data_IF_874525526676
#
_entry.id   IF_874525526676
#
_cell.length_a   1.000
_cell.length_b   1.000
_cell.length_c   1.000
_cell.angle_alpha   90.00
_cell.angle_beta   90.00
_cell.angle_gamma   90.00
#
_symmetry.space_group_name_H-M   'P 1'
#
loop_
_entity.id
_entity.type
_entity.pdbx_description
1 polymer ?
#
# COMPACT_ATOMS: atom_id res chain seq x y z
N UNK A 1 14.61 -3.97 -13.57
CA UNK A 1 15.33 -2.31 -14.44
C UNK A 1 15.68 -2.37 -15.88
N UNK A 2 15.24 -1.50 -16.14
CA UNK A 2 15.61 -1.04 -17.44
C UNK A 2 17.06 -0.64 -18.31
N UNK A 3 17.67 -1.30 -19.22
CA UNK A 3 18.68 -0.91 -19.51
C UNK A 3 18.96 0.76 -19.75
N UNK A 4 20.67 0.53 -19.34
CA UNK A 4 20.90 1.94 -18.39
C UNK A 4 21.32 2.70 -20.23
N UNK A 5 20.91 3.89 -20.44
CA UNK A 5 20.26 4.53 -21.83
C UNK A 5 19.41 3.64 -22.98
N UNK A 6 18.98 2.75 -22.39
CA UNK A 6 17.55 2.60 -22.98
C UNK A 6 16.60 3.64 -23.26
N UNK A 7 15.89 3.91 -24.45
CA UNK A 7 15.18 5.42 -24.85
C UNK A 7 14.02 5.20 -24.17
N UNK A 8 13.11 4.53 -22.93
CA UNK A 8 12.87 4.15 -21.95
C UNK A 8 13.14 4.63 -21.11
N UNK A 9 14.20 4.59 -20.82
CA UNK A 9 14.78 5.24 -19.70
C UNK A 9 14.94 7.00 -19.81
N UNK A 10 15.35 7.06 -21.18
CA UNK A 10 15.84 8.47 -21.45
C UNK A 10 14.47 9.66 -21.40
N UNK A 11 12.96 8.55 -21.94
CA UNK A 11 12.04 9.26 -21.94
C UNK A 11 11.35 9.34 -20.51
N UNK A 12 11.77 8.51 -19.63
CA UNK A 12 11.40 8.80 -18.02
C UNK A 12 11.63 9.69 -17.44
N UNK A 13 13.17 10.11 -17.60
CA UNK A 13 13.75 10.98 -16.90
C UNK A 13 13.89 12.80 -17.32
N UNK A 14 13.34 12.35 -18.50
CA UNK A 14 12.96 13.26 -19.48
C UNK A 14 11.15 13.98 -18.70
N UNK A 15 11.02 12.58 -18.61
CA UNK A 15 9.08 13.23 -18.00
C UNK A 15 9.29 13.45 -17.00
N UNK A 16 10.45 12.64 -15.90
CA UNK A 16 10.09 13.04 -14.60
C UNK A 16 10.94 14.72 -14.58
N UNK A 17 11.78 15.23 -15.27
CA UNK A 17 12.24 16.53 -15.12
C UNK A 17 11.37 17.84 -15.70
N UNK A 18 10.56 17.36 -16.43
CA UNK A 18 9.34 17.79 -16.89
C UNK A 18 8.23 18.52 -15.23
N UNK A 19 8.37 17.39 -14.50
CA UNK A 19 7.26 17.50 -13.39
C UNK A 19 7.94 18.22 -12.33
N UNK A 20 7.13 19.10 -11.71
CA UNK A 20 7.79 20.44 -10.48
C UNK A 20 8.29 18.79 -9.52
N UNK A 21 9.16 18.93 -9.09
CA UNK A 21 9.84 18.02 -8.23
C UNK A 21 8.75 17.72 -7.06
N UNK A 22 7.84 18.86 -6.67
CA UNK A 22 6.51 18.34 -5.13
C UNK A 22 5.47 17.10 -6.46
N UNK A 23 5.93 16.61 -7.45
CA UNK A 23 5.22 15.68 -7.71
C UNK A 23 4.55 14.49 -7.68
N UNK A 24 6.63 14.04 -7.77
CA UNK A 24 6.95 12.74 -7.24
C UNK A 24 6.88 12.83 -5.62
N UNK A 25 6.90 13.59 -4.80
CA UNK A 25 6.82 13.64 -3.25
C UNK A 25 5.21 13.79 -3.39
N UNK A 26 4.33 14.12 -3.68
CA UNK A 26 2.95 13.68 -3.83
C UNK A 26 2.76 12.36 -3.91
N UNK A 27 2.91 11.81 -5.16
CA UNK A 27 2.71 10.07 -5.10
C UNK A 27 3.31 9.68 -4.49
N UNK A 28 4.71 9.95 -3.81
CA UNK A 28 4.98 9.23 -2.69
C UNK A 28 4.13 9.46 -1.35
N UNK A 29 3.73 10.47 -0.85
CA UNK A 29 2.78 10.84 0.25
C UNK A 29 1.81 9.94 -0.11
N UNK A 30 1.14 9.88 -1.00
CA UNK A 30 -0.21 9.70 -1.53
C UNK A 30 -0.26 7.53 -1.24
N UNK A 31 0.94 7.21 -2.09
CA UNK A 31 0.94 5.63 -2.11
C UNK A 31 1.48 4.84 -0.57
N UNK A 32 2.41 5.98 -0.15
CA UNK A 32 2.45 5.56 1.91
C UNK A 32 1.24 5.57 2.34
N UNK A 33 0.17 6.88 2.22
CA UNK A 33 -1.03 6.58 2.54
C UNK A 33 -1.77 5.18 2.16
N UNK A 34 -1.83 4.88 0.98
CA UNK A 34 -2.67 4.40 0.52
C UNK A 34 -1.93 2.71 1.40
N UNK A 35 -0.77 2.73 1.30
CA UNK A 35 0.12 0.84 1.72
C UNK A 35 -0.36 0.90 3.14
N UNK A 36 -0.13 2.11 3.84
CA UNK A 36 -0.39 2.26 5.31
C UNK A 36 -2.10 1.84 5.38
N UNK A 37 -2.67 2.26 5.15
CA UNK A 37 -4.50 1.69 5.19
C UNK A 37 -4.53 0.50 4.70
N UNK A 38 -3.64 -0.29 4.27
CA UNK A 38 -4.10 -1.58 3.66
C UNK A 38 -2.86 -2.21 4.74
N UNK A 39 -2.30 -1.32 5.40
CA UNK A 39 -1.11 -2.55 6.85
C UNK A 39 -2.00 -2.28 7.98
N UNK A 40 -3.01 -1.79 7.90
CA UNK A 40 -3.80 -1.53 9.42
C UNK A 40 -5.00 -2.67 8.87
N UNK A 41 -5.12 -2.98 8.35
CA UNK A 41 -6.25 -4.14 7.80
C UNK A 41 -5.20 -5.38 7.98
N UNK A 42 -4.21 -5.79 7.37
CA UNK A 42 -3.14 -6.85 7.26
C UNK A 42 -2.64 -6.84 9.08
N UNK A 43 -2.30 -6.15 9.56
CA UNK A 43 -2.34 -6.13 10.87
C UNK A 43 -3.44 -6.32 11.86
N UNK A 44 -4.46 -6.34 11.58
CA UNK A 44 -6.00 -6.68 12.15
C UNK A 44 -6.45 -7.98 12.64
N UNK A 45 -6.49 -7.90 13.25
CA UNK A 45 -7.23 -10.08 13.54
C UNK A 45 -7.75 -11.02 12.58
N UNK A 46 -8.62 -9.86 11.91
CA UNK A 46 -9.41 -10.52 11.18
C UNK A 46 -8.90 -11.24 9.81
N UNK A 47 -7.57 -10.65 9.09
CA UNK A 47 -6.36 -11.01 8.29
C UNK A 47 -5.42 -12.17 8.98
N UNK A 48 -5.01 -11.91 10.33
CA UNK A 48 -3.85 -12.38 10.97
C UNK A 48 -5.31 -13.86 10.85
N UNK A 49 -6.33 -14.13 10.93
CA UNK A 49 -6.53 -15.41 11.50
C UNK A 49 -6.72 -16.01 9.64
N UNK A 50 -6.54 -15.72 8.73
CA UNK A 50 -6.66 -16.52 7.60
C UNK A 50 -5.38 -17.15 7.49
N UNK A 51 -5.42 -18.40 7.35
CA UNK A 51 -3.98 -19.67 6.96
C UNK A 51 -3.46 -18.77 5.69
N UNK A 52 -2.28 -18.84 6.06
CA UNK A 52 -1.23 -18.78 5.00
C UNK A 52 0.46 -18.98 5.38
N UNK A 53 1.37 -19.17 4.56
CA UNK A 53 2.79 -19.25 4.84
C UNK A 53 3.71 -18.72 6.01
N UNK A 54 3.50 -19.20 6.68
CA UNK A 54 4.70 -18.63 8.02
C UNK A 54 5.62 -17.33 7.66
N UNK A 55 6.28 -17.68 6.73
CA UNK A 55 7.61 -16.99 6.16
C UNK A 55 6.81 -15.72 5.51
N UNK A 56 5.88 -15.88 4.46
CA UNK A 56 5.06 -14.79 3.69
C UNK A 56 4.50 -13.97 4.52
N UNK A 57 3.90 -14.32 5.84
CA UNK A 57 2.77 -13.85 6.80
C UNK A 57 4.27 -12.87 7.58
N UNK A 58 5.47 -13.19 8.04
CA UNK A 58 6.01 -12.49 8.57
C UNK A 58 6.55 -11.26 7.98
N UNK A 59 7.33 -11.43 6.48
CA UNK A 59 7.55 -10.56 5.57
C UNK A 59 6.32 -9.57 5.40
N UNK A 60 4.97 -9.65 5.57
CA UNK A 60 4.23 -9.18 5.02
C UNK A 60 3.34 -8.57 6.25
N UNK A 61 3.85 -8.93 7.54
CA UNK A 61 3.87 -7.95 8.36
C UNK A 61 4.94 -7.07 8.94
N UNK A 62 5.91 -7.14 8.92
CA UNK A 62 7.20 -6.82 8.66
C UNK A 62 6.92 -5.33 8.00
N UNK A 63 6.70 -5.67 6.42
CA UNK A 63 6.57 -4.95 5.91
C UNK A 63 5.10 -3.85 6.50
N UNK A 64 4.56 -4.11 6.48
CA UNK A 64 2.93 -3.36 7.19
C UNK A 64 3.34 -2.72 8.33
N UNK A 65 4.25 -3.10 9.40
CA UNK A 65 4.68 -2.01 10.09
C UNK A 65 5.23 -0.84 9.78
N UNK A 66 6.40 -1.12 8.81
CA UNK A 66 7.12 0.38 7.77
C UNK A 66 6.34 0.66 7.61
N UNK A 67 5.35 0.29 6.30
CA UNK A 67 4.48 1.37 5.57
C UNK A 67 3.62 2.31 6.84
N UNK A 68 3.08 1.80 7.95
CA UNK A 68 2.17 2.33 9.49
C UNK A 68 3.23 3.58 10.07
N UNK A 69 4.87 3.55 9.61
CA UNK A 69 5.42 4.81 9.90
C UNK A 69 5.92 5.77 9.03
N UNK A 70 5.88 5.08 8.48
CA UNK A 70 6.10 5.70 6.75
C UNK A 70 5.20 7.24 6.47
N UNK A 71 3.89 6.58 6.29
CA UNK A 71 3.08 7.61 6.30
C UNK A 71 2.91 9.19 6.49
N UNK A 72 3.08 9.03 7.73
CA UNK A 72 3.55 10.53 8.14
C UNK A 72 5.28 11.25 8.01
N UNK A 73 6.23 10.09 7.77
CA UNK A 73 7.52 10.80 8.01
C UNK A 73 7.57 11.59 5.81
N UNK A 74 6.80 10.30 4.83
CA UNK A 74 6.58 11.02 3.64
C UNK A 74 5.78 12.35 3.36
N UNK A 75 4.40 12.45 4.32
CA UNK A 75 3.39 13.57 3.74
C UNK A 75 4.50 14.71 4.89
N UNK A 76 5.36 14.52 5.68
CA UNK A 76 5.92 15.69 6.24
C UNK A 76 7.22 16.38 5.13
N UNK A 77 7.83 15.18 4.71
CA UNK A 77 8.66 15.73 3.47
C UNK A 77 8.01 16.42 2.17
N UNK A 78 6.92 15.92 1.72
CA UNK A 78 6.19 16.87 1.15
C UNK A 78 5.24 18.23 1.87
N UNK A 79 5.32 18.24 2.50
CA UNK A 79 4.58 19.87 3.67
C UNK A 79 6.04 20.28 3.39
N UNK A 80 7.19 19.90 4.07
CA UNK A 80 8.32 20.56 4.42
C UNK A 80 8.86 21.38 2.92
N UNK A 81 8.35 20.97 2.23
CA UNK A 81 9.01 22.05 0.59
C UNK A 81 7.90 22.35 -0.06
N UNK A 82 6.57 22.82 1.03
CA UNK A 82 5.42 23.69 0.76
C UNK A 82 4.57 22.83 -0.08
N UNK A 83 4.55 21.68 -0.87
CA UNK A 83 3.79 21.14 -1.60
C UNK A 83 2.04 21.52 -0.86
N UNK A 84 1.23 21.63 -2.59
CA UNK A 84 -0.08 22.55 -2.12
C UNK A 84 -1.05 21.14 -1.73
N UNK A 85 -1.56 21.48 -1.40
CA UNK A 85 -3.14 20.53 -0.39
C UNK A 85 -3.63 19.65 -2.26
N UNK A 86 -3.67 20.71 -2.97
CA UNK A 86 -4.62 20.56 -4.31
C UNK A 86 -3.78 19.02 -5.44
N UNK A 87 -2.51 19.49 -4.72
CA UNK A 87 -1.40 18.26 -5.82
C UNK A 87 -2.18 17.01 -5.05
N UNK A 88 -1.93 17.02 -4.03
CA UNK A 88 -1.66 15.48 -2.89
C UNK A 88 -3.12 15.05 -3.21
N UNK A 89 -3.90 16.00 -3.10
CA UNK A 89 -5.59 15.21 -3.26
C UNK A 89 -5.62 14.82 -4.22
N UNK A 90 -5.57 15.70 -5.46
CA UNK A 90 -5.61 15.20 -7.16
C UNK A 90 -4.62 14.13 -6.86
N UNK A 91 -3.44 14.07 -6.70
CA UNK A 91 -2.81 12.44 -7.31
C UNK A 91 -3.49 11.54 -6.41
N UNK A 92 -4.13 11.69 -4.82
CA UNK A 92 -4.73 10.56 -4.53
C UNK A 92 -6.04 9.93 -5.23
N UNK A 93 -6.73 11.60 -5.55
CA UNK A 93 -8.10 10.88 -6.62
C UNK A 93 -7.63 10.51 -7.84
N UNK A 94 -6.30 10.51 -8.17
CA UNK A 94 -5.80 9.87 -9.65
C UNK A 94 -5.71 7.94 -8.92
N UNK A 95 -4.68 7.95 -8.09
CA UNK A 95 -4.86 6.93 -7.50
C UNK A 95 -6.26 5.72 -6.86
N UNK A 96 -7.11 6.63 -6.20
CA UNK A 96 -8.47 5.96 -5.73
C UNK A 96 -8.84 5.31 -7.36
N UNK A 97 -8.95 6.31 -8.03
CA UNK A 97 -9.63 5.86 -9.40
C UNK A 97 -8.87 4.61 -10.16
N UNK A 98 -7.78 4.98 -10.40
CA UNK A 98 -6.74 3.87 -11.22
C UNK A 98 -6.07 2.42 -10.57
N UNK A 99 -5.90 2.20 -9.49
CA UNK A 99 -5.93 1.50 -8.29
C UNK A 99 -6.30 0.42 -8.51
N UNK A 100 -7.61 0.25 -8.35
CA UNK A 100 -8.54 -1.31 -8.12
C UNK A 100 -8.50 -1.80 -9.17
N UNK A 101 -9.03 -0.89 -10.41
CA UNK A 101 -8.94 -1.47 -12.06
C UNK A 101 -7.82 -1.66 -12.65
N UNK A 102 -6.54 -0.95 -12.34
CA UNK A 102 -5.58 -1.63 -13.07
C UNK A 102 -5.30 -3.24 -11.86
N UNK A 103 -5.01 -3.34 -10.91
CA UNK A 103 -4.84 -4.32 -9.78
C UNK A 103 -5.61 -5.07 -10.29
N UNK A 104 -6.80 -4.99 -10.29
CA UNK A 104 -8.15 -6.23 -10.61
C UNK A 104 -8.01 -6.86 -11.66
N UNK A 105 -7.65 -5.81 -12.98
CA UNK A 105 -7.41 -6.30 -14.60
C UNK A 105 -5.97 -7.33 -14.63
N UNK A 106 -4.99 -6.49 -13.60
CA UNK A 106 -3.64 -7.38 -13.67
C UNK A 106 -4.22 -8.85 -13.20
N UNK A 107 -4.77 -8.86 -12.19
CA UNK A 107 -4.99 -10.14 -11.34
C UNK A 107 -5.76 -11.30 -11.97
N UNK A 108 -6.76 -10.68 -12.91
CA UNK A 108 -7.76 -11.57 -13.97
C UNK A 108 -6.92 -11.98 -15.01
N UNK A 109 -5.75 -10.77 -15.73
CA UNK A 109 -5.21 -11.28 -16.42
C UNK A 109 -4.22 -12.13 -16.07
N UNK A 110 -3.44 -12.25 -14.90
CA UNK A 110 -2.82 -13.60 -14.97
C UNK A 110 -3.04 -14.79 -14.06
N UNK A 111 -4.46 -14.80 -13.82
CA UNK A 111 -5.47 -15.76 -13.66
C UNK A 111 -5.63 -16.01 -15.10
N UNK A 112 -6.16 -14.97 -16.06
CA UNK A 112 -6.75 -15.77 -17.50
C UNK A 112 -5.40 -16.83 -18.20
N UNK A 113 -4.06 -16.20 -17.74
CA UNK A 113 -3.15 -16.58 -18.61
C UNK A 113 -2.45 -17.78 -17.79
N UNK A 114 -2.90 -18.33 -16.61
CA UNK A 114 -2.49 -19.48 -16.09
C UNK A 114 -2.88 -20.73 -16.84
N UNK A 115 -2.06 -21.78 -17.48
CA UNK A 115 -3.07 -22.51 -18.20
C UNK A 115 -3.75 -23.57 -17.24
N UNK A 116 -3.36 -23.75 -15.87
CA UNK A 116 -4.40 -24.14 -15.21
C UNK A 116 -5.28 -23.22 -13.89
N UNK A 117 -5.51 -21.88 -13.88
CA UNK A 117 -5.75 -21.39 -13.59
C UNK A 117 -7.37 -20.70 -13.28
N UNK A 118 -7.86 -20.92 -14.91
CA UNK A 118 -8.96 -20.49 -15.46
C UNK A 118 -10.36 -21.33 -15.18
N UNK A 119 -10.99 -21.21 -13.59
CA UNK A 119 -12.02 -21.45 -13.65
C UNK A 119 -13.13 -20.55 -13.05
N UNK A 120 -14.00 -19.96 -14.18
CA UNK A 120 -14.49 -18.84 -14.00
C UNK A 120 -15.56 -18.69 -12.81
N UNK A 121 -16.84 -19.82 -12.43
CA UNK A 121 -17.44 -20.31 -11.55
C UNK A 121 -16.53 -20.14 -9.90
N UNK A 122 -15.30 -20.68 -9.80
CA UNK A 122 -14.81 -20.44 -8.98
C UNK A 122 -13.98 -19.09 -8.73
N UNK A 123 -13.39 -18.93 -9.94
CA UNK A 123 -13.23 -16.96 -9.72
C UNK A 123 -13.96 -16.15 -9.62
N UNK A 124 -15.29 -15.82 -10.02
CA UNK A 124 -16.10 -15.05 -9.69
C UNK A 124 -16.37 -14.97 -8.26
N UNK A 125 -16.28 -16.35 -7.63
CA UNK A 125 -16.98 -16.47 -6.44
C UNK A 125 -15.92 -16.17 -5.64
N UNK A 126 -14.58 -16.61 -5.45
CA UNK A 126 -13.23 -15.96 -4.87
C UNK A 126 -13.21 -14.87 -4.94
N UNK A 127 -12.94 -13.90 -6.10
CA UNK A 127 -13.19 -12.19 -6.23
C UNK A 127 -13.89 -11.74 -5.12
N UNK A 128 -15.63 -12.20 -4.82
CA UNK A 128 -16.87 -11.83 -4.72
C UNK A 128 -16.31 -11.75 -3.03
N UNK A 129 -15.71 -13.07 -2.36
CA UNK A 129 -15.04 -13.24 -1.53
C UNK A 129 -14.16 -12.46 -0.89
N UNK A 130 -13.08 -11.79 -1.75
CA UNK A 130 -12.15 -10.88 -1.52
C UNK A 130 -12.40 -9.49 -1.54
N UNK A 131 -13.80 -8.88 -2.20
CA UNK A 131 -14.00 -7.80 -1.96
C UNK A 131 -15.02 -7.80 -1.08
N UNK A 132 -15.11 -8.59 -0.61
CA UNK A 132 -16.42 -9.02 0.80
C UNK A 132 -15.90 -8.96 2.20
N UNK A 133 -14.21 -9.36 2.14
CA UNK A 133 -12.96 -9.61 2.78
C UNK A 133 -12.87 -8.56 3.91
N UNK A 134 -11.76 -9.10 4.87
CA UNK A 134 -11.15 -7.96 5.69
C UNK A 134 -10.55 -7.05 4.79
N UNK A 135 -9.65 -7.35 3.84
CA UNK A 135 -8.67 -6.79 3.83
C UNK A 135 -9.47 -5.20 2.25
N UNK A 136 -10.17 -5.16 1.55
CA UNK A 136 -11.32 -4.48 0.87
C UNK A 136 -12.48 -4.00 1.11
N UNK A 137 -12.88 -4.34 2.33
CA UNK A 137 -14.08 -4.54 3.14
C UNK A 137 -14.04 -2.75 3.64
N UNK A 138 -14.73 -1.72 3.17
CA UNK A 138 -14.57 -0.59 4.15
C UNK A 138 -13.35 0.53 3.36
N UNK A 139 -12.14 -0.34 2.58
CA UNK A 139 -10.81 0.16 2.41
C UNK A 139 -10.94 1.99 1.73
N UNK A 140 -12.25 1.71 0.63
CA UNK A 140 -12.36 3.01 -0.30
C UNK A 140 -13.21 4.17 0.84
N UNK A 141 -13.51 3.85 1.93
CA UNK A 141 -14.14 5.17 2.43
C UNK A 141 -12.71 5.25 3.22
N UNK A 142 -11.90 4.46 3.92
CA UNK A 142 -10.36 4.86 4.78
C UNK A 142 -9.83 5.75 4.06
N UNK A 143 -9.50 5.16 2.93
CA UNK A 143 -8.55 5.88 1.53
C UNK A 143 -9.62 7.27 1.23
N UNK A 144 -10.32 7.28 1.57
CA UNK A 144 -11.32 8.60 1.28
C UNK A 144 -10.77 9.59 2.39
N UNK A 145 -10.19 9.34 3.07
CA UNK A 145 -10.16 10.73 4.50
C UNK A 145 -8.40 11.47 3.86
N UNK A 146 -7.47 11.03 3.33
CA UNK A 146 -6.85 11.48 2.56
C UNK A 146 -6.95 12.97 1.74
N UNK A 147 -7.94 12.72 0.98
CA UNK A 147 -8.75 13.67 0.14
C UNK A 147 -9.23 15.08 0.91
N UNK A 148 -9.29 15.00 2.50
CA UNK A 148 -10.16 16.11 2.70
C UNK A 148 -8.87 17.30 3.32
N UNK A 149 -9.19 18.62 3.28
CA UNK A 149 -7.96 19.38 3.43
C UNK A 149 -7.82 19.55 4.92
N UNK A 150 -6.69 20.06 5.20
CA UNK A 150 -5.91 19.77 6.63
C UNK A 150 -5.93 18.36 6.81
N UNK A 151 -5.57 17.53 6.43
CA UNK A 151 -5.68 15.75 6.88
C UNK A 151 -4.32 15.61 7.36
N UNK A 152 -4.41 14.73 8.35
CA UNK A 152 -2.57 14.77 8.26
C UNK A 152 -3.22 13.09 8.78
N UNK A 153 -1.95 12.23 8.47
CA UNK A 153 -1.41 10.66 8.47
C UNK A 153 -2.01 10.20 9.92
N UNK A 154 -1.62 11.02 10.99
CA UNK A 154 -1.22 11.01 12.11
C UNK A 154 -2.71 11.28 12.83
N UNK A 155 -3.77 11.96 12.21
CA UNK A 155 -5.23 11.75 12.29
C UNK A 155 -6.03 10.21 12.65
N UNK A 156 -5.18 9.32 11.62
CA UNK A 156 -5.26 8.16 12.02
C UNK A 156 -4.27 7.25 13.08
N UNK A 157 -5.16 7.03 14.34
CA UNK A 157 -4.02 6.81 15.80
C UNK A 157 -4.02 5.15 15.08
N UNK A 158 -2.48 4.86 14.72
CA UNK A 158 -1.87 3.50 14.90
C UNK A 158 -1.34 3.24 15.44
N UNK A 159 -0.93 3.88 16.77
CA UNK A 159 0.26 3.51 17.73
C UNK A 159 0.10 2.43 18.19
N UNK A 160 -1.27 2.14 18.59
CA UNK A 160 -1.44 1.02 19.62
C UNK A 160 -1.23 -0.38 18.88
N UNK A 161 -1.65 -0.46 17.50
CA UNK A 161 -1.08 -1.33 16.06
C UNK A 161 0.26 -1.73 15.98
N UNK A 162 0.60 -0.77 15.76
CA UNK A 162 2.56 -0.38 15.46
C UNK A 162 2.90 -0.83 17.01
N UNK A 163 2.74 -0.28 17.81
CA UNK A 163 3.52 -0.75 19.52
C UNK A 163 3.48 -2.34 19.94
N UNK A 164 2.10 -3.28 19.36
CA UNK A 164 1.81 -4.80 19.76
C UNK A 164 2.78 -5.04 18.75
N UNK A 165 2.61 -4.85 16.86
CA UNK A 165 3.19 -5.95 16.45
C UNK A 165 4.99 -5.56 16.48
N UNK A 166 5.71 -4.27 16.78
CA UNK A 166 6.86 -4.08 16.92
C UNK A 166 6.85 -5.23 18.15
N UNK A 167 6.56 -5.49 19.37
CA UNK A 167 6.54 -6.13 20.74
C UNK A 167 6.74 -7.99 19.74
N UNK A 168 5.94 -8.19 19.26
CA UNK A 168 5.59 -9.50 18.27
C UNK A 168 6.65 -9.67 17.48
N UNK A 169 7.14 -8.51 16.29
CA UNK A 169 8.23 -9.04 15.48
C UNK A 169 9.62 -9.01 15.99
N UNK A 170 9.53 -8.33 17.29
CA UNK A 170 10.97 -7.44 17.32
C UNK A 170 11.40 -7.49 19.23
N UNK A 171 10.40 -8.03 19.66
CA UNK A 171 10.72 -7.92 21.72
C UNK A 171 11.87 -8.90 21.55
N UNK A 172 12.07 -9.08 22.89
CA UNK A 172 13.10 -10.15 23.46
C UNK A 172 12.83 -11.66 22.97
N UNK A 173 11.80 -11.99 23.09
CA UNK A 173 11.20 -12.96 22.07
C UNK A 173 10.33 -12.91 21.02
N UNK A 174 10.67 -11.95 20.14
CA UNK A 174 10.23 -12.09 19.29
C UNK A 174 10.49 -12.53 17.62
N UNK A 175 9.78 -12.72 17.04
CA UNK A 175 8.77 -14.06 15.97
C UNK A 175 10.42 -13.50 14.99
N UNK A 176 10.79 -12.31 14.62
CA UNK A 176 11.90 -12.39 13.62
C UNK A 176 12.81 -12.65 14.25
N UNK A 177 13.55 -12.11 15.26
CA UNK A 177 14.56 -11.86 15.99
C UNK A 177 15.10 -13.11 16.03
N UNK A 178 13.96 -14.65 16.18
CA UNK A 178 14.76 -15.96 16.41
C UNK A 178 14.82 -16.52 14.83
N UNK A 179 14.88 -15.19 13.75
CA UNK A 179 15.13 -15.87 12.29
C UNK A 179 16.73 -15.65 12.15
N UNK A 180 17.47 -14.17 12.60
CA UNK A 180 18.34 -14.11 12.43
C UNK A 180 19.36 -14.70 13.36
N UNK A 181 20.07 -15.81 12.68
CA UNK A 181 21.00 -16.94 13.09
C UNK A 181 22.20 -16.91 11.77
#
# INVERSE_FOLDING_TARGET
MFDANSRRQRLLVRIENLLPARVPLAVTAAAEHFTATLAERMLGEELQKIPGDPEVRNLLNWHAVEELEHKSVAFDVYRSVRGPEWLRIGVMGVLYVLAIPVITIGVLLSIATDPKGWHPIKVTRQARAVFRGPLLKGLMADLRIYMKPGFHPDDVDTRALLNKWQQELFGTHGTLVGYQK
#
